data_IF_561965307784
#
_entry.id   IF_561965307784
#
_cell.length_a   1.000
_cell.length_b   1.000
_cell.length_c   1.000
_cell.angle_alpha   90.00
_cell.angle_beta   90.00
_cell.angle_gamma   90.00
#
_symmetry.space_group_name_H-M   'P 1'
#
loop_
_entity.id
_entity.type
_entity.pdbx_description
1 polymer ?
#
# COMPACT_ATOMS: atom_id res chain seq x y z
N UNK A 1 -6.99 1.67 -5.11
CA UNK A 1 -5.26 1.48 -5.96
C UNK A 1 -5.88 2.89 -6.85
N UNK A 2 -7.37 2.62 -7.86
CA UNK A 2 -7.95 3.57 -8.72
C UNK A 2 -7.10 4.90 -8.45
N UNK A 3 -7.11 6.05 -7.71
CA UNK A 3 -6.58 6.42 -7.68
C UNK A 3 -5.25 7.01 -8.02
N UNK A 4 -4.53 5.75 -7.41
CA UNK A 4 -2.64 6.04 -7.89
C UNK A 4 -2.69 5.31 -9.78
N UNK A 5 -3.90 5.10 -10.27
CA UNK A 5 -3.82 4.82 -11.52
C UNK A 5 -4.25 5.71 -12.17
N UNK A 6 -5.13 6.70 -11.80
CA UNK A 6 -5.63 8.37 -12.41
C UNK A 6 -4.33 8.98 -12.26
N UNK A 7 -3.80 8.87 -11.27
CA UNK A 7 -2.46 9.65 -11.32
C UNK A 7 -1.26 9.78 -12.37
N UNK A 8 -1.19 8.18 -12.40
CA UNK A 8 -0.47 7.77 -13.44
C UNK A 8 -0.93 8.08 -15.18
N UNK A 9 -2.19 8.20 -15.16
CA UNK A 9 -2.90 8.14 -16.73
C UNK A 9 -2.16 9.16 -17.31
N UNK A 10 -1.78 10.12 -17.26
CA UNK A 10 -1.12 11.67 -17.76
C UNK A 10 0.00 10.94 -18.45
N UNK A 11 1.31 10.49 -17.81
CA UNK A 11 2.18 9.80 -17.90
C UNK A 11 2.59 8.21 -18.81
N UNK A 12 1.25 7.84 -18.66
CA UNK A 12 0.96 6.40 -19.46
C UNK A 12 -0.18 5.94 -19.69
N UNK A 13 -0.62 7.03 -20.73
CA UNK A 13 -2.21 6.52 -21.33
C UNK A 13 -2.64 5.00 -21.21
N UNK A 14 -1.64 4.45 -22.47
CA UNK A 14 -2.31 3.15 -22.57
C UNK A 14 -2.21 1.91 -21.73
N UNK A 15 -1.06 2.19 -21.19
CA UNK A 15 -1.20 0.97 -19.81
C UNK A 15 -2.28 1.28 -18.60
N UNK A 16 -2.07 2.26 -18.42
CA UNK A 16 -3.34 2.66 -17.35
C UNK A 16 -4.44 2.60 -17.59
N UNK A 17 -4.56 2.81 -19.10
CA UNK A 17 -6.42 2.77 -19.72
C UNK A 17 -6.48 0.84 -19.84
N UNK A 18 -5.43 0.14 -20.51
CA UNK A 18 -5.58 -1.30 -20.40
C UNK A 18 -5.89 -1.99 -19.00
N UNK A 19 -4.66 -1.35 -17.89
CA UNK A 19 -5.57 -2.16 -16.94
C UNK A 19 -6.83 -1.49 -15.85
N UNK A 20 -7.43 -0.39 -16.12
CA UNK A 20 -8.61 0.26 -16.16
C UNK A 20 -9.32 -0.92 -16.82
N UNK A 21 -10.09 -0.53 -18.03
CA UNK A 21 -10.73 -1.60 -18.85
C UNK A 21 -10.78 -2.94 -17.99
N UNK A 22 -9.33 -3.73 -17.59
CA UNK A 22 -9.27 -5.09 -17.26
C UNK A 22 -9.79 -5.68 -15.69
N UNK A 23 -9.80 -4.22 -14.82
CA UNK A 23 -10.17 -4.53 -13.71
C UNK A 23 -11.11 -3.87 -13.08
N UNK A 24 -11.25 -2.17 -13.63
CA UNK A 24 -11.71 -1.35 -12.65
C UNK A 24 -13.77 -1.35 -13.61
N UNK A 25 -13.34 -1.47 -14.79
CA UNK A 25 -14.57 -0.99 -16.02
C UNK A 25 -15.88 -1.10 -15.40
N UNK A 26 -15.57 -2.58 -14.62
CA UNK A 26 -16.42 -3.29 -14.03
C UNK A 26 -17.30 -2.36 -12.65
N UNK A 27 -16.69 -1.65 -12.46
CA UNK A 27 -17.09 -1.05 -11.40
C UNK A 27 -17.12 0.62 -10.81
N UNK A 28 -16.48 1.00 -12.57
CA UNK A 28 -17.04 2.38 -12.79
C UNK A 28 -18.39 2.51 -13.84
N UNK A 29 -18.73 3.51 -14.03
CA UNK A 29 -19.83 3.58 -14.98
C UNK A 29 -19.15 4.31 -16.36
N UNK A 30 -17.77 5.00 -16.30
CA UNK A 30 -16.84 6.00 -17.39
C UNK A 30 -16.68 4.77 -18.38
N UNK A 31 -16.48 4.71 -19.42
CA UNK A 31 -15.78 4.06 -20.67
C UNK A 31 -14.14 4.07 -20.96
N UNK A 32 -13.89 5.14 -20.26
CA UNK A 32 -12.22 5.36 -20.30
C UNK A 32 -11.78 6.27 -18.56
N UNK A 33 -10.57 5.84 -18.08
CA UNK A 33 -10.02 6.63 -16.93
C UNK A 33 -10.00 7.82 -16.72
N UNK A 34 -10.07 8.06 -18.30
CA UNK A 34 -9.27 9.40 -18.48
C UNK A 34 -10.57 10.76 -18.23
N UNK A 35 -11.78 9.85 -18.48
CA UNK A 35 -12.91 10.82 -18.36
C UNK A 35 -13.62 10.97 -16.92
N UNK A 36 -12.60 10.25 -16.00
CA UNK A 36 -12.99 10.29 -14.87
C UNK A 36 -12.64 11.66 -14.04
N UNK A 37 -13.59 12.19 -13.21
CA UNK A 37 -13.30 13.23 -12.04
C UNK A 37 -12.72 12.77 -10.90
N UNK A 38 -11.52 13.77 -10.39
CA UNK A 38 -10.85 13.37 -9.45
C UNK A 38 -11.69 13.58 -8.33
N UNK A 39 -11.58 12.52 -7.58
CA UNK A 39 -12.25 12.75 -5.95
C UNK A 39 -11.53 13.67 -5.33
N UNK A 40 -12.17 14.57 -4.32
CA UNK A 40 -11.29 15.50 -2.85
C UNK A 40 -10.65 14.36 -2.40
N UNK A 41 -9.24 14.71 -2.21
CA UNK A 41 -8.80 13.27 -1.29
C UNK A 41 -9.44 14.22 0.02
N UNK A 42 -9.66 13.02 0.91
CA UNK A 42 -9.98 12.96 2.19
C UNK A 42 -9.01 13.58 3.19
N UNK A 43 -9.89 13.64 4.68
CA UNK A 43 -8.48 13.60 5.78
C UNK A 43 -7.53 12.25 6.03
N UNK A 44 -6.38 12.63 6.21
CA UNK A 44 -5.40 11.53 6.65
C UNK A 44 -5.61 11.12 8.22
N UNK A 45 -5.75 10.18 8.65
CA UNK A 45 -5.70 9.85 9.87
C UNK A 45 -4.37 9.37 10.46
N UNK A 46 -3.62 10.68 11.10
CA UNK A 46 -2.27 10.44 11.53
C UNK A 46 -1.90 9.15 12.55
N UNK A 47 -3.13 8.61 13.33
CA UNK A 47 -3.00 7.16 14.10
C UNK A 47 -2.36 6.18 12.90
N UNK A 48 -3.56 6.43 12.06
CA UNK A 48 -3.05 5.25 11.46
C UNK A 48 -2.21 4.89 10.37
N UNK A 49 -1.07 5.89 10.36
CA UNK A 49 0.32 5.95 9.42
C UNK A 49 1.19 5.70 10.48
N UNK A 50 0.99 6.42 11.55
CA UNK A 50 1.68 5.66 12.95
C UNK A 50 2.20 4.14 12.95
N UNK A 51 0.94 3.80 13.05
CA UNK A 51 0.67 2.23 12.81
C UNK A 51 1.12 1.46 11.83
N UNK A 52 0.90 1.98 10.67
CA UNK A 52 1.49 1.21 9.78
C UNK A 52 2.61 1.57 9.35
N UNK A 53 3.02 2.57 9.74
CA UNK A 53 5.09 3.04 10.03
C UNK A 53 5.61 2.20 10.77
N UNK A 54 5.35 1.94 12.02
CA UNK A 54 5.58 0.55 13.23
C UNK A 54 5.51 -0.52 12.88
N UNK A 55 4.54 -1.21 12.14
CA UNK A 55 4.23 -2.43 11.56
C UNK A 55 5.49 -2.28 10.10
N UNK A 56 5.81 -1.54 9.34
CA UNK A 56 6.33 -2.18 8.14
C UNK A 56 7.46 -1.59 8.79
N UNK A 57 8.21 -1.64 9.66
CA UNK A 57 9.28 -1.04 10.82
C UNK A 57 10.04 -2.29 11.19
N UNK A 58 8.86 -3.05 12.18
CA UNK A 58 8.89 -4.16 12.62
C UNK A 58 9.43 -5.66 11.20
N UNK A 59 8.35 -5.49 10.66
CA UNK A 59 8.74 -6.40 9.22
C UNK A 59 10.16 -6.37 8.60
N UNK A 60 10.40 -4.71 8.04
CA UNK A 60 11.72 -4.56 7.70
C UNK A 60 12.91 -4.88 8.60
N UNK A 61 12.35 -5.15 10.39
CA UNK A 61 13.80 -5.33 11.09
C UNK A 61 13.98 -7.27 10.83
N UNK A 62 12.45 -7.80 11.07
CA UNK A 62 12.71 -9.30 10.54
C UNK A 62 13.76 -9.75 9.16
N UNK A 63 12.76 -9.30 8.18
CA UNK A 63 13.70 -9.24 7.15
C UNK A 63 15.50 -9.10 7.45
N UNK A 64 15.38 -7.81 7.86
CA UNK A 64 16.88 -7.65 7.59
C UNK A 64 18.13 -8.43 8.32
N UNK A 65 16.97 -9.66 9.80
CA UNK A 65 17.71 -10.59 10.40
C UNK A 65 17.64 -11.79 9.65
N UNK A 66 17.30 -11.75 8.77
CA UNK A 66 17.33 -13.55 8.17
C UNK A 66 18.49 -12.68 7.39
N UNK A 67 18.34 -11.86 6.54
CA UNK A 67 19.75 -11.18 5.23
C UNK A 67 20.44 -11.72 5.99
N UNK A 68 20.69 -10.84 7.27
CA UNK A 68 22.47 -11.36 7.93
C UNK A 68 22.52 -12.49 8.43
N UNK A 69 21.56 -13.28 8.82
CA UNK A 69 22.03 -14.71 8.56
C UNK A 69 22.13 -15.36 7.38
N UNK A 70 21.79 -14.87 6.48
CA UNK A 70 21.81 -15.68 4.90
C UNK A 70 20.68 -16.91 4.25
N UNK A 71 19.35 -15.91 5.70
CA UNK A 71 18.34 -17.22 5.44
C UNK A 71 17.40 -17.21 4.74
N UNK A 72 16.95 -17.74 4.19
CA UNK A 72 15.93 -17.77 2.40
C UNK A 72 15.09 -16.94 3.80
N UNK A 73 14.14 -15.54 2.78
CA UNK A 73 12.93 -15.45 2.92
C UNK A 73 11.65 -15.96 3.21
N UNK A 74 11.63 -17.30 2.92
CA UNK A 74 11.03 -18.33 3.22
C UNK A 74 11.28 -19.31 4.16
N UNK A 75 12.24 -19.26 4.91
CA UNK A 75 12.18 -19.76 6.60
C UNK A 75 11.62 -19.41 6.88
N UNK A 76 11.13 -20.41 7.32
CA UNK A 76 10.47 -19.87 9.22
C UNK A 76 10.78 -19.21 10.16
N UNK A 77 10.63 -18.74 11.00
CA UNK A 77 11.48 -17.46 12.20
C UNK A 77 10.74 -18.63 13.72
N UNK A 78 11.31 -18.71 14.51
CA UNK A 78 10.68 -19.66 15.93
C UNK A 78 9.45 -18.72 16.50
N UNK A 79 10.38 -17.34 16.87
CA UNK A 79 9.64 -16.22 17.59
C UNK A 79 10.54 -14.67 16.99
N UNK A 80 8.98 -14.10 16.97
CA UNK A 80 9.54 -12.36 16.88
C UNK A 80 8.42 -11.94 17.98
N UNK A 81 9.08 -11.16 18.71
CA UNK A 81 8.13 -10.26 19.09
C UNK A 81 8.82 -9.03 18.75
N UNK A 82 7.71 -8.17 18.93
CA UNK A 82 7.06 -6.53 18.48
C UNK A 82 6.41 -5.77 19.74
N UNK A 83 7.59 -5.30 20.37
CA UNK A 83 6.52 -4.06 21.20
C UNK A 83 6.44 -2.41 20.71
N UNK A 84 5.40 -2.45 21.19
CA UNK A 84 5.10 -1.34 20.43
C UNK A 84 4.71 -0.84 21.85
N UNK A 85 5.30 0.89 21.90
CA UNK A 85 5.04 1.31 23.58
C UNK A 85 3.76 2.37 23.26
N UNK A 86 2.97 1.30 23.46
CA UNK A 86 0.91 2.25 23.53
C UNK A 86 1.00 3.17 24.57
N UNK A 87 1.51 4.46 23.81
CA UNK A 87 0.94 5.65 24.74
C UNK A 87 -0.39 5.41 25.04
N UNK A 88 -1.26 5.03 25.87
CA UNK A 88 -2.76 4.86 25.57
C UNK A 88 -2.79 6.45 25.96
N UNK A 89 -3.53 6.71 24.80
CA UNK A 89 -4.44 8.19 24.74
C UNK A 89 -6.22 7.88 25.40
N UNK A 90 -6.44 7.91 26.75
CA UNK A 90 -7.27 8.54 27.19
C UNK A 90 -8.30 9.80 26.11
#
# INVERSE_FOLDING_TARGET
>A
MLSILKLYAVYVPHITEYIYQSLFRQYENTVSIHLLRRKRLGTIDANLLAYGTELKQAVCAMRRYKSARNQSMKAEIDFLEIQTVSSRIE
#
